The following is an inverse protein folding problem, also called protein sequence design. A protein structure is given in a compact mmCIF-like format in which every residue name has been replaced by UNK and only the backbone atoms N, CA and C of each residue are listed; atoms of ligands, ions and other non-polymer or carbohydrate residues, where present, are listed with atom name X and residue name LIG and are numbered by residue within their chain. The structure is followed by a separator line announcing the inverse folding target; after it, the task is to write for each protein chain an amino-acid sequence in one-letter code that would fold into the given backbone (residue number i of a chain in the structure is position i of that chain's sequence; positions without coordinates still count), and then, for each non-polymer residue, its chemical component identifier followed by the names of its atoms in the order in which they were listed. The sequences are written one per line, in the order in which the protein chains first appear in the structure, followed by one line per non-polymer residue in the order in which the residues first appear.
data_IF_306245024208
#
_entry.id   IF_306245024208
#
_cell.length_a   1.000
_cell.length_b   1.000
_cell.length_c   1.000
_cell.angle_alpha   90.00
_cell.angle_beta   90.00
_cell.angle_gamma   90.00
#
_symmetry.space_group_name_H-M   'P 1'
#
loop_
_entity.id
_entity.type
_entity.pdbx_description
1 polymer ?
#
# COMPACT_ATOMS: atom_id res chain seq x y z
N UNK A 1 20.73 -21.22 0.45
CA UNK A 1 21.15 -20.25 0.71
C UNK A 1 20.80 -20.35 2.11
N UNK A 2 21.74 -19.41 3.46
CA UNK A 2 21.84 -19.89 4.72
C UNK A 2 20.85 -18.58 5.08
N UNK A 3 19.84 -18.71 6.14
CA UNK A 3 19.12 -17.31 6.54
C UNK A 3 20.16 -16.47 7.49
N UNK A 4 20.73 -15.54 7.66
CA UNK A 4 22.20 -14.72 8.54
C UNK A 4 20.84 -13.86 9.12
N UNK A 5 20.33 -14.06 10.34
CA UNK A 5 19.87 -13.26 11.28
C UNK A 5 20.49 -13.51 12.33
N UNK A 6 20.42 -11.71 13.10
CA UNK A 6 20.90 -12.32 14.21
C UNK A 6 20.55 -13.29 15.45
N UNK A 7 21.29 -13.57 16.25
CA UNK A 7 20.54 -14.24 17.27
C UNK A 7 19.90 -13.52 18.58
N UNK A 8 19.42 -14.26 19.16
CA UNK A 8 18.86 -13.72 20.70
C UNK A 8 19.66 -13.91 21.45
N UNK A 9 20.75 -12.58 21.83
CA UNK A 9 21.73 -13.05 23.21
C UNK A 9 20.79 -13.91 24.27
N UNK A 10 19.50 -13.96 24.57
CA UNK A 10 19.44 -14.31 25.85
C UNK A 10 18.88 -16.22 25.36
N UNK A 11 18.16 -16.36 23.98
CA UNK A 11 18.01 -17.79 24.36
C UNK A 11 18.33 -18.45 22.64
N UNK A 12 19.73 -17.58 22.22
CA UNK A 12 20.49 -18.48 20.93
C UNK A 12 19.32 -18.41 19.95
N UNK A 13 17.82 -18.12 19.95
CA UNK A 13 16.95 -18.46 18.29
C UNK A 13 17.56 -17.41 17.51
N UNK A 14 17.14 -17.44 16.56
CA UNK A 14 17.61 -16.84 15.16
C UNK A 14 16.27 -16.20 14.75
N UNK A 15 17.04 -14.80 14.78
CA UNK A 15 15.41 -13.54 15.06
C UNK A 15 14.99 -13.26 13.28
N UNK A 16 14.03 -12.98 13.26
CA UNK A 16 13.60 -12.72 11.78
C UNK A 16 14.56 -12.11 11.39
N UNK A 17 14.92 -11.94 9.93
CA UNK A 17 15.37 -10.57 9.29
C UNK A 17 14.63 -9.68 9.12
N UNK A 18 14.65 -8.65 9.86
CA UNK A 18 13.67 -7.30 9.80
C UNK A 18 13.88 -6.84 8.41
N UNK A 19 13.05 -7.06 7.26
CA UNK A 19 13.46 -6.65 6.29
C UNK A 19 11.87 -5.54 5.67
N UNK A 20 11.75 -4.59 5.03
CA UNK A 20 10.81 -3.57 5.05
C UNK A 20 9.81 -4.54 4.10
N UNK A 21 8.52 -4.00 4.29
CA UNK A 21 7.74 -4.53 2.92
C UNK A 21 7.86 -4.40 1.65
N UNK A 22 7.82 -5.10 0.88
CA UNK A 22 8.45 -5.15 -0.77
C UNK A 22 7.35 -3.77 -0.87
N UNK A 23 8.22 -3.08 -1.87
CA UNK A 23 6.79 -2.14 -2.84
C UNK A 23 5.24 -3.20 -3.07
N UNK A 24 4.77 -2.21 -3.18
CA UNK A 24 3.04 -2.60 -3.71
C UNK A 24 3.32 -2.02 -5.01
N UNK A 25 3.05 -3.01 -6.15
CA UNK A 25 3.29 -2.38 -7.36
C UNK A 25 2.22 -2.90 -8.37
N UNK A 26 1.51 -3.81 -8.09
CA UNK A 26 0.46 -5.20 -8.28
C UNK A 26 -0.65 -4.11 -9.37
N UNK A 27 -1.77 -3.02 -7.93
CA UNK A 27 -2.64 -2.41 -8.52
C UNK A 27 -2.24 -1.45 -9.98
N UNK A 28 -0.69 -1.15 -10.00
CA UNK A 28 -0.35 -0.39 -10.96
C UNK A 28 -0.49 -1.39 -12.64
N UNK A 29 0.27 -2.15 -12.01
CA UNK A 29 0.47 -3.40 -13.11
C UNK A 29 -0.35 -3.99 -14.11
N UNK A 30 -1.81 -3.82 -12.72
CA UNK A 30 -3.15 -4.34 -13.41
C UNK A 30 -3.79 -3.68 -14.10
N UNK A 31 -3.42 -2.07 -14.16
CA UNK A 31 -3.95 -0.61 -15.00
C UNK A 31 -3.16 -0.44 -16.03
N UNK A 32 -2.35 -1.22 -16.30
CA UNK A 32 -1.12 -1.26 -17.37
C UNK A 32 -1.19 -2.62 -18.56
N UNK A 33 -2.01 -3.45 -17.53
CA UNK A 33 -2.35 -4.42 -18.00
C UNK A 33 -3.54 -4.53 -18.52
N UNK A 34 -4.71 -3.78 -17.90
CA UNK A 34 -6.04 -4.09 -18.38
C UNK A 34 -5.94 -2.75 -19.71
N UNK A 35 -5.29 -2.04 -19.71
CA UNK A 35 -5.03 -1.21 -21.17
C UNK A 35 -4.63 -1.71 -22.35
N UNK A 36 -3.24 -2.53 -22.01
CA UNK A 36 -2.81 -3.41 -22.95
C UNK A 36 -4.25 -4.19 -23.64
N UNK A 37 -4.34 -5.10 -22.78
CA UNK A 37 -5.29 -6.14 -23.37
C UNK A 37 -6.50 -5.57 -24.05
N UNK A 38 -7.31 -4.45 -23.71
CA UNK A 38 -8.32 -3.32 -23.99
C UNK A 38 -7.23 -2.89 -25.34
N UNK A 39 -6.50 -2.66 -25.84
CA UNK A 39 -5.31 -2.23 -26.88
C UNK A 39 -5.58 -2.97 -27.78
N UNK A 40 -5.04 -4.62 -27.46
CA UNK A 40 -5.13 -5.95 -28.27
C UNK A 40 -6.06 -6.61 -28.99
N UNK A 41 -7.14 -6.11 -28.00
CA UNK A 41 -8.03 -6.67 -28.43
C UNK A 41 -8.49 -8.07 -27.65
N UNK A 42 -8.28 -8.31 -26.41
CA UNK A 42 -7.86 -9.20 -25.47
C UNK A 42 -8.92 -9.56 -24.64
N UNK A 43 -9.64 -8.02 -24.54
CA UNK A 43 -11.29 -7.91 -23.76
C UNK A 43 -11.28 -6.84 -24.55
N UNK A 44 -12.38 -6.50 -24.22
CA UNK A 44 -13.45 -5.84 -24.75
C UNK A 44 -13.93 -4.91 -23.99
N UNK A 45 -14.87 -3.77 -24.06
CA UNK A 45 -15.03 -2.70 -23.27
C UNK A 45 -15.75 -2.47 -22.30
N UNK A 46 -17.12 -3.53 -22.25
CA UNK A 46 -17.26 -4.01 -21.17
C UNK A 46 -16.89 -4.56 -19.94
N UNK A 47 -15.99 -5.35 -20.56
CA UNK A 47 -15.02 -6.39 -19.64
C UNK A 47 -14.35 -4.87 -18.91
N UNK A 48 -13.36 -4.12 -19.42
CA UNK A 48 -12.79 -3.01 -19.40
C UNK A 48 -13.60 -2.35 -18.11
N UNK A 49 -14.39 -2.08 -18.45
CA UNK A 49 -14.90 -0.94 -18.11
C UNK A 49 -15.88 -1.79 -16.22
N UNK A 50 -16.57 -2.95 -16.43
CA UNK A 50 -16.43 -3.77 -15.28
C UNK A 50 -15.15 -4.22 -14.21
N UNK A 51 -13.67 -3.78 -14.65
CA UNK A 51 -13.00 -4.11 -14.04
C UNK A 51 -12.21 -2.87 -13.42
N UNK A 52 -12.46 -1.97 -14.09
CA UNK A 52 -12.90 -0.23 -13.52
C UNK A 52 -13.27 0.04 -12.18
N UNK A 53 -14.81 -0.54 -12.58
CA UNK A 53 -15.84 0.20 -11.33
C UNK A 53 -15.60 -1.49 -10.88
N UNK A 54 -15.49 -2.59 -10.48
CA UNK A 54 -14.76 -3.31 -9.32
C UNK A 54 -13.76 -2.90 -8.27
N UNK A 55 -12.68 -2.15 -9.41
CA UNK A 55 -11.55 -2.05 -8.57
C UNK A 55 -11.71 -0.36 -8.18
N UNK A 56 -13.17 0.30 -8.47
CA UNK A 56 -13.49 1.60 -8.01
C UNK A 56 -13.98 1.18 -6.75
N UNK A 57 -15.08 0.42 -6.64
CA UNK A 57 -15.93 0.11 -5.49
C UNK A 57 -15.00 -0.37 -4.11
N UNK A 58 -14.20 -1.20 -4.53
CA UNK A 58 -13.15 -1.66 -3.66
C UNK A 58 -12.61 -0.56 -3.06
N UNK A 59 -11.40 0.35 -3.65
CA UNK A 59 -11.20 1.75 -3.15
C UNK A 59 -11.93 2.53 -2.13
N UNK A 60 -13.07 2.22 -2.91
CA UNK A 60 -14.53 2.89 -1.86
C UNK A 60 -14.86 3.10 -0.54
N UNK A 61 -14.80 1.32 -0.63
CA UNK A 61 -15.15 0.61 0.21
C UNK A 61 -13.86 0.77 1.79
N UNK A 62 -12.73 0.78 1.00
CA UNK A 62 -11.78 1.22 1.48
C UNK A 62 -11.49 2.63 2.74
N UNK A 63 -11.62 3.25 1.44
CA UNK A 63 -11.63 4.76 2.10
C UNK A 63 -12.73 4.84 2.91
N UNK A 64 -14.09 4.25 2.81
CA UNK A 64 -15.01 4.51 4.09
C UNK A 64 -14.76 4.12 5.08
N UNK A 65 -13.60 2.95 5.19
CA UNK A 65 -13.46 2.12 6.80
C UNK A 65 -12.46 3.03 7.24
N UNK A 66 -11.16 3.20 6.38
CA UNK A 66 -10.59 4.60 7.11
C UNK A 66 -10.94 5.67 7.40
N UNK A 67 -12.29 6.37 7.30
CA UNK A 67 -13.12 7.66 7.62
C UNK A 67 -13.61 6.76 9.22
N UNK A 68 -13.61 5.83 9.10
CA UNK A 68 -14.77 5.12 10.66
C UNK A 68 -13.56 4.75 11.43
N UNK A 69 -12.22 4.82 11.14
CA UNK A 69 -11.01 4.39 12.28
C UNK A 69 -11.12 5.21 13.29
N UNK A 70 -11.37 4.74 14.37
CA UNK A 70 -11.01 5.27 15.73
C UNK A 70 -9.56 5.60 16.04
N UNK A 71 -9.07 6.38 16.05
CA UNK A 71 -7.43 6.60 16.61
C UNK A 71 -7.30 6.99 17.63
N UNK A 72 -6.57 6.33 18.85
CA UNK A 72 -6.27 6.67 19.96
C UNK A 72 -5.43 8.12 19.92
N UNK A 73 -5.73 8.82 21.07
CA UNK A 73 -5.09 10.42 20.98
C UNK A 73 -3.70 10.73 20.99
N UNK A 74 -2.98 9.90 21.48
CA UNK A 74 -1.75 9.62 21.48
C UNK A 74 -0.66 8.68 20.85
N UNK A 75 -1.57 8.24 19.62
CA UNK A 75 -1.36 7.67 18.47
C UNK A 75 -1.84 8.64 17.25
N UNK A 76 -2.58 9.56 17.36
CA UNK A 76 -2.78 10.20 16.42
C UNK A 76 -1.84 11.18 15.40
N UNK A 77 -0.33 11.51 15.93
CA UNK A 77 0.27 12.55 15.61
C UNK A 77 1.33 11.25 14.83
N UNK A 78 1.44 10.05 15.50
CA UNK A 78 2.11 8.91 14.75
C UNK A 78 2.13 8.26 13.50
N UNK A 79 0.59 8.53 13.60
CA UNK A 79 -0.09 7.86 12.24
C UNK A 79 -0.86 8.81 11.36
N UNK A 80 -1.07 9.93 11.60
CA UNK A 80 -1.35 10.85 10.74
C UNK A 80 -0.90 11.48 9.26
N UNK A 81 0.27 11.12 8.81
CA UNK A 81 1.69 11.30 8.23
C UNK A 81 1.22 9.94 6.60
N UNK A 82 1.37 8.70 7.60
CA UNK A 82 0.57 7.49 7.39
C UNK A 82 -0.62 7.32 6.82
N UNK A 83 -1.51 7.92 7.14
CA UNK A 83 -3.13 7.88 6.88
C UNK A 83 -3.31 8.84 5.99
N UNK A 84 -2.44 9.92 6.00
CA UNK A 84 -3.00 10.26 5.01
C UNK A 84 -1.91 10.59 3.66
N UNK A 85 -1.30 10.01 3.57
CA UNK A 85 -0.43 9.37 2.04
C UNK A 85 -1.24 8.28 1.68
N UNK A 86 -1.70 7.53 2.88
CA UNK A 86 -2.57 5.88 2.15
C UNK A 86 -3.92 7.27 1.42
N UNK A 87 -4.57 8.08 2.45
CA UNK A 87 -6.18 8.55 1.42
C UNK A 87 -5.76 9.19 0.51
N UNK A 88 -4.52 9.83 0.51
CA UNK A 88 -3.87 10.22 -1.21
C UNK A 88 -3.91 9.29 -2.32
N UNK A 89 -2.91 8.00 -1.80
CA UNK A 89 -2.88 7.14 -2.48
C UNK A 89 -4.22 6.60 -3.46
N UNK A 90 -5.40 6.40 -2.31
CA UNK A 90 -6.26 5.93 -2.54
C UNK A 90 -7.08 6.97 -3.65
N UNK A 91 -7.01 7.77 -3.19
CA UNK A 91 -8.06 9.09 -3.90
C UNK A 91 -7.18 9.57 -5.23
N UNK A 92 -6.22 9.42 -5.42
CA UNK A 92 -5.16 9.33 -6.36
C UNK A 92 -5.43 8.02 -7.69
N UNK A 93 -5.79 7.18 -7.04
CA UNK A 93 -6.07 5.70 -7.83
C UNK A 93 -7.45 5.64 -8.25
N UNK A 94 -8.47 6.18 -7.58
CA UNK A 94 -10.07 6.67 -7.71
C UNK A 94 -10.06 7.58 -9.42
N UNK A 95 -8.67 8.74 -9.57
CA UNK A 95 -8.94 9.53 -10.02
C UNK A 95 -8.25 8.89 -11.52
N UNK A 96 -7.25 7.90 -11.68
CA UNK A 96 -6.58 7.35 -12.42
C UNK A 96 -7.57 6.15 -13.13
N UNK A 97 -8.23 5.81 -12.71
CA UNK A 97 -9.32 4.99 -12.60
C UNK A 97 -10.41 5.78 -13.60
N UNK A 98 -11.21 7.13 -13.17
CA UNK A 98 -11.87 7.96 -13.82
C UNK A 98 -11.09 8.16 -15.31
N UNK A 99 -9.80 8.72 -15.45
CA UNK A 99 -9.47 8.75 -16.92
C UNK A 99 -9.31 7.49 -17.46
N UNK A 100 -9.06 6.76 -16.87
CA UNK A 100 -8.87 5.20 -17.46
C UNK A 100 -10.64 5.26 -18.36
N UNK A 101 -11.35 5.20 -17.50
CA UNK A 101 -12.77 5.26 -18.33
C UNK A 101 -12.83 6.62 -19.16
N UNK A 102 -12.42 7.60 -19.20
CA UNK A 102 -12.42 8.26 -20.49
C UNK A 102 -11.62 7.87 -21.33
N UNK A 103 -10.86 7.72 -21.02
CA UNK A 103 -9.61 7.05 -22.23
C UNK A 103 -10.20 6.07 -23.25
N UNK A 104 -11.01 5.32 -22.39
CA UNK A 104 -11.97 4.23 -23.47
C UNK A 104 -12.58 4.69 -24.03
N UNK A 105 -13.04 5.70 -24.09
CA UNK A 105 -13.64 6.61 -24.98
C UNK A 105 -13.11 7.49 -26.19
N UNK A 106 -12.23 8.11 -25.68
CA UNK A 106 -11.32 8.88 -26.28
C UNK A 106 -10.59 8.13 -27.09
N UNK A 107 -9.87 6.84 -27.05
CA UNK A 107 -8.68 6.00 -27.42
C UNK A 107 -7.38 7.13 -27.89
N UNK A 108 -7.63 8.40 -27.04
CA UNK A 108 -6.00 9.17 -27.45
C UNK A 108 -5.43 8.36 -26.47
N UNK A 109 -3.66 8.41 -27.27
CA UNK A 109 -2.82 7.71 -26.70
C UNK A 109 -2.77 8.76 -25.39
N UNK A 110 -2.77 10.24 -25.32
CA UNK A 110 -2.62 11.13 -24.50
C UNK A 110 -3.40 11.11 -22.92
N UNK A 111 -4.15 10.84 -23.37
CA UNK A 111 -4.99 10.43 -22.06
C UNK A 111 -4.94 8.91 -21.66
N UNK A 112 -4.38 8.32 -21.75
CA UNK A 112 -3.46 6.62 -21.48
C UNK A 112 -2.40 7.15 -20.59
N UNK A 113 -1.91 7.92 -21.56
CA UNK A 113 -0.74 8.78 -20.66
C UNK A 113 -0.63 9.22 -19.31
N UNK A 114 -1.51 9.96 -19.41
CA UNK A 114 -2.12 11.08 -18.12
C UNK A 114 -3.37 10.39 -17.12
N UNK A 115 -3.80 8.95 -17.32
CA UNK A 115 -3.87 7.97 -16.66
C UNK A 115 -3.18 7.26 -15.71
N UNK A 116 -2.19 6.77 -16.31
CA UNK A 116 -1.29 6.00 -16.02
C UNK A 116 0.01 7.04 -14.95
N UNK A 117 -0.08 8.19 -15.34
CA UNK A 117 0.90 9.13 -14.88
C UNK A 117 -0.16 9.24 -13.44
N UNK A 118 -0.72 9.70 -13.71
CA UNK A 118 -2.12 9.20 -11.84
C UNK A 118 -1.94 8.06 -11.37
N UNK A 119 -1.86 6.72 -11.89
CA UNK A 119 -1.84 6.05 -11.24
C UNK A 119 -0.67 5.64 -10.55
N UNK A 120 0.54 6.07 -11.07
CA UNK A 120 1.76 6.02 -10.89
C UNK A 120 2.42 6.96 -9.47
N UNK A 121 1.56 8.32 -9.67
CA UNK A 121 2.05 8.99 -8.33
C UNK A 121 1.11 8.20 -6.96
N UNK A 122 0.02 7.58 -7.75
CA UNK A 122 -1.27 7.28 -6.43
C UNK A 122 -0.16 6.24 -5.85
N UNK A 123 0.32 5.04 -7.22
CA UNK A 123 1.38 4.34 -6.22
C UNK A 123 2.63 4.75 -5.25
N UNK A 124 2.94 5.76 -5.45
CA UNK A 124 4.18 6.41 -4.77
C UNK A 124 3.28 6.80 -4.16
N UNK A 125 2.28 7.46 -3.43
CA UNK A 125 2.04 7.89 -2.55
C UNK A 125 1.57 6.45 -1.12
N UNK A 126 0.71 5.66 -1.81
CA UNK A 126 0.68 4.19 -1.42
C UNK A 126 1.88 3.89 -0.50
N UNK A 127 2.79 3.46 -1.32
CA UNK A 127 3.98 2.87 -0.86
C UNK A 127 4.46 4.34 -0.16
N UNK A 128 4.60 5.25 0.34
CA UNK A 128 5.23 5.72 1.28
C UNK A 128 4.25 5.57 2.51
N UNK A 129 3.20 5.23 2.57
CA UNK A 129 2.32 5.03 3.48
C UNK A 129 2.98 3.45 4.28
N UNK A 130 3.19 2.54 3.39
CA UNK A 130 3.64 1.28 3.54
C UNK A 130 4.79 1.94 4.28
N UNK A 131 6.03 2.81 4.14
CA UNK A 131 6.59 2.75 4.37
C UNK A 131 7.07 3.58 5.77
N UNK A 132 5.89 4.28 5.91
CA UNK A 132 5.70 5.18 7.34
C UNK A 132 5.39 3.98 8.39
N UNK A 133 4.54 3.31 8.07
CA UNK A 133 3.69 2.65 8.70
C UNK A 133 5.05 1.44 9.46
N UNK A 134 5.62 0.73 8.01
CA UNK A 134 7.04 -0.20 8.71
C UNK A 134 7.72 0.59 9.43
N UNK A 135 8.12 1.96 9.65
CA UNK A 135 8.87 2.74 10.61
C UNK A 135 8.39 2.63 12.05
N UNK A 136 7.21 3.03 12.06
CA UNK A 136 6.45 3.37 13.09
C UNK A 136 6.39 1.41 13.68
N UNK A 137 6.34 0.90 13.35
CA UNK A 137 5.66 -0.68 13.69
C UNK A 137 7.25 -0.73 14.36
N UNK A 138 8.58 -0.31 13.44
CA UNK A 138 9.73 -0.86 14.13
C UNK A 138 10.20 0.14 15.55
N UNK A 139 9.78 1.35 15.36
CA UNK A 139 10.00 2.23 16.58
C UNK A 139 9.63 1.64 18.08
N UNK A 140 8.08 1.07 17.73
CA UNK A 140 7.26 0.52 18.57
C UNK A 140 8.02 -1.00 19.13
N UNK A 141 8.26 -1.68 18.24
CA UNK A 141 8.80 -2.87 18.47
C UNK A 141 10.53 -3.06 19.21
N UNK A 142 10.78 -1.84 18.81
CA UNK A 142 12.52 -1.43 19.86
C UNK A 142 11.95 -1.03 21.08
N UNK A 143 11.33 -0.13 21.09
CA UNK A 143 10.93 0.69 22.55
C UNK A 143 10.20 -0.86 23.76
N UNK A 144 9.55 -1.35 23.30
CA UNK A 144 8.89 -2.86 24.21
C UNK A 144 9.99 -3.83 23.93
N UNK A 145 11.01 -3.87 23.15
CA UNK A 145 12.26 -4.59 23.65
C UNK A 145 12.99 -4.21 24.28
N UNK A 146 13.34 -2.61 24.54
CA UNK A 146 14.15 -2.05 25.65
C UNK A 146 13.24 -2.22 27.20
N UNK A 147 11.96 -2.07 26.81
CA UNK A 147 11.39 -1.89 28.02
C UNK A 147 11.80 -3.25 28.98
N UNK A 148 11.26 -4.52 27.91
CA UNK A 148 11.23 -6.30 28.32
C UNK A 148 12.57 -6.05 28.79
N UNK A 149 13.81 -5.64 28.54
CA UNK A 149 15.14 -5.21 29.23
C UNK A 149 15.03 -4.94 30.02
N UNK A 150 14.75 -3.77 30.81
CA UNK A 150 14.80 -3.26 31.84
C UNK A 150 14.07 -3.51 32.85
N UNK A 151 12.96 -4.60 32.84
CA UNK A 151 12.02 -4.65 33.81
C UNK A 151 12.58 -6.81 34.30
N UNK A 152 14.25 -6.80 33.82
CA UNK A 152 14.31 -7.90 33.58
C UNK A 152 13.85 -8.87 33.37
N UNK A 153 12.74 -9.25 32.26
CA UNK A 153 11.81 -10.13 31.56
C UNK A 153 13.07 -11.17 30.94
N UNK A 154 13.83 -12.08 31.96
CA UNK A 154 14.66 -13.35 30.80
C UNK A 154 13.24 -14.08 30.93
N UNK A 155 12.75 -14.53 29.58
CA UNK A 155 11.63 -15.15 29.21
C UNK A 155 11.81 -16.62 29.85
N UNK A 156 10.99 -17.01 30.40
CA UNK A 156 11.01 -18.02 31.52
C UNK A 156 10.97 -19.42 30.28
N UNK A 157 11.70 -20.21 30.43
CA UNK A 157 12.50 -21.32 29.83
C UNK A 157 11.15 -22.15 29.08
#
# INVERSE_FOLDING_TARGET
MSASGPNCQSCGALLPERKPPPPMNAPLEDLRRWSLELRSQDIDETEFLSRIEERRAHYNRVLEALESLEIPQDMEAEVQEELLAGRRGLQGFLEALGALSEWEDSRAPEDLERALALATQANSLLNQALSLNWRTFQTYQEAAEEFLAQVGYEGSP
#
